data_IF_573884933657
#
_entry.id   IF_573884933657
#
_cell.length_a   1.000
_cell.length_b   1.000
_cell.length_c   1.000
_cell.angle_alpha   90.00
_cell.angle_beta   90.00
_cell.angle_gamma   90.00
#
_symmetry.space_group_name_H-M   'P 1'
#
loop_
_entity.id
_entity.type
_entity.pdbx_description
1 polymer ?
#
# COMPACT_ATOMS: atom_id res chain seq x y z
N UNK A 1 2.84 29.01 -18.10
CA UNK A 1 1.06 28.91 -18.37
C UNK A 1 0.77 27.58 -17.72
N UNK A 2 -0.16 27.64 -16.60
CA UNK A 2 -0.45 27.29 -15.66
C UNK A 2 -1.82 26.46 -16.57
N UNK A 3 -1.81 25.04 -16.89
CA UNK A 3 -3.03 23.92 -17.39
C UNK A 3 -4.13 23.40 -16.31
N UNK A 4 -5.02 23.64 -16.21
CA UNK A 4 -5.57 22.94 -14.98
C UNK A 4 -6.44 22.14 -15.84
N UNK A 5 -6.96 21.08 -15.03
CA UNK A 5 -8.64 20.00 -15.69
C UNK A 5 -9.64 20.49 -16.44
N UNK A 6 -9.88 21.77 -15.71
CA UNK A 6 -11.26 22.56 -16.39
C UNK A 6 -11.01 23.61 -17.72
N UNK A 7 -9.45 23.75 -17.67
CA UNK A 7 -9.75 24.39 -18.93
C UNK A 7 -9.07 23.35 -20.14
N UNK A 8 -9.56 21.95 -20.31
CA UNK A 8 -9.23 21.19 -20.91
C UNK A 8 -11.05 20.85 -21.58
N UNK A 9 -11.54 21.53 -22.68
CA UNK A 9 -12.49 21.55 -23.15
C UNK A 9 -12.91 20.61 -24.48
N UNK A 10 -12.23 19.49 -24.54
CA UNK A 10 -12.91 18.21 -24.83
C UNK A 10 -12.85 17.18 -24.17
N UNK A 11 -12.82 17.76 -22.54
CA UNK A 11 -13.03 16.39 -21.71
C UNK A 11 -14.47 16.93 -21.41
N UNK A 12 -15.07 16.13 -21.14
CA UNK A 12 -16.52 16.26 -20.53
C UNK A 12 -16.99 16.56 -18.91
N UNK A 13 -17.75 16.99 -18.56
CA UNK A 13 -17.89 17.15 -17.42
C UNK A 13 -18.06 16.47 -16.21
N UNK A 14 -18.61 15.10 -17.02
CA UNK A 14 -18.37 13.66 -16.39
C UNK A 14 -17.10 13.36 -15.95
N UNK A 15 -16.02 13.39 -16.79
CA UNK A 15 -15.28 12.87 -16.61
C UNK A 15 -14.26 13.53 -15.48
N UNK A 16 -13.97 15.36 -15.91
CA UNK A 16 -13.46 16.39 -14.81
C UNK A 16 -13.88 15.83 -13.47
N UNK A 17 -15.55 15.76 -12.86
CA UNK A 17 -16.03 15.50 -11.60
C UNK A 17 -15.20 14.36 -11.24
N UNK A 18 -15.20 12.86 -12.03
CA UNK A 18 -14.78 11.75 -11.75
C UNK A 18 -13.29 11.78 -11.06
N UNK A 19 -12.28 12.32 -12.34
CA UNK A 19 -11.28 13.00 -11.82
C UNK A 19 -11.03 13.32 -10.43
N UNK A 20 -11.41 14.41 -10.45
CA UNK A 20 -11.56 15.36 -8.87
C UNK A 20 -12.06 14.25 -7.90
N UNK A 21 -13.38 13.45 -7.77
CA UNK A 21 -13.53 13.09 -6.65
C UNK A 21 -12.58 11.48 -6.31
N UNK A 22 -11.68 11.28 -7.58
CA UNK A 22 -10.87 10.10 -7.39
C UNK A 22 -9.70 10.28 -7.31
N UNK A 23 -8.93 12.10 -7.80
CA UNK A 23 -7.69 11.81 -7.11
C UNK A 23 -7.41 12.40 -5.69
N UNK A 24 -6.17 11.36 -5.37
CA UNK A 24 -5.88 11.69 -4.06
C UNK A 24 -5.84 13.21 -3.83
N UNK A 25 -5.84 14.11 -2.56
CA UNK A 25 -5.47 15.77 -1.88
C UNK A 25 -4.05 15.59 -1.92
N UNK A 26 -3.54 17.00 -1.95
CA UNK A 26 -1.94 17.34 -1.52
C UNK A 26 -1.61 17.62 -3.03
N UNK A 27 -0.32 16.57 -3.12
CA UNK A 27 0.27 16.66 -4.33
C UNK A 27 -0.13 16.04 -5.59
N UNK A 28 -0.89 14.87 -5.43
CA UNK A 28 -1.88 14.58 -6.63
C UNK A 28 -2.72 15.54 -6.95
N UNK A 29 -3.49 16.16 -6.12
CA UNK A 29 -4.70 17.14 -6.83
C UNK A 29 -4.14 18.26 -7.25
N UNK A 30 -2.93 18.73 -7.02
CA UNK A 30 -2.56 19.82 -7.18
C UNK A 30 -1.59 19.99 -8.42
N UNK A 31 -1.35 18.61 -9.08
CA UNK A 31 -0.42 18.13 -9.95
C UNK A 31 -1.49 17.83 -11.28
N UNK A 32 -2.68 17.33 -10.62
CA UNK A 32 -3.39 16.39 -11.88
C UNK A 32 -4.55 16.97 -12.14
N UNK A 33 -5.19 18.10 -10.99
CA UNK A 33 -6.39 18.94 -11.20
C UNK A 33 -5.97 20.19 -11.11
N UNK A 34 -5.31 20.86 -10.57
CA UNK A 34 -5.15 22.29 -10.67
C UNK A 34 -3.29 22.06 -11.65
N UNK A 35 -2.86 21.66 -12.16
CA UNK A 35 -1.53 22.07 -12.68
C UNK A 35 -0.80 22.16 -12.50
N UNK A 36 -0.84 22.33 -11.06
CA UNK A 36 0.33 23.28 -10.67
C UNK A 36 1.49 22.28 -10.45
N UNK A 37 3.16 22.88 -10.53
CA UNK A 37 4.38 21.88 -10.02
C UNK A 37 4.60 22.47 -9.26
N UNK A 38 3.99 21.26 -8.15
CA UNK A 38 4.63 20.96 -6.35
C UNK A 38 5.23 19.64 -5.99
N UNK A 39 6.02 20.00 -5.60
CA UNK A 39 6.26 19.07 -4.17
C UNK A 39 5.41 18.34 -3.52
N UNK A 40 5.36 16.77 -2.79
CA UNK A 40 4.55 16.91 -1.56
C UNK A 40 5.24 16.99 -0.21
N UNK A 41 4.20 17.86 0.49
CA UNK A 41 4.86 18.22 1.64
C UNK A 41 3.92 17.35 2.91
N UNK A 42 4.45 17.20 4.24
CA UNK A 42 3.61 16.52 5.20
C UNK A 42 3.59 15.27 4.93
N UNK A 43 1.94 14.62 5.45
CA UNK A 43 1.77 13.20 5.46
C UNK A 43 2.17 12.98 4.15
N UNK A 44 2.27 11.14 3.74
CA UNK A 44 2.07 10.99 2.48
C UNK A 44 0.78 10.58 2.15
N UNK A 45 0.10 10.01 3.13
CA UNK A 45 -1.33 9.38 2.59
C UNK A 45 -2.36 10.51 3.03
N UNK A 46 -2.73 11.71 2.84
CA UNK A 46 -3.60 12.66 3.53
C UNK A 46 -5.03 12.25 3.90
N UNK A 47 -5.61 11.41 2.57
CA UNK A 47 -7.02 11.21 3.26
C UNK A 47 -7.22 10.15 3.95
N UNK A 48 -6.13 9.28 4.34
CA UNK A 48 -6.70 8.49 5.52
C UNK A 48 -7.26 9.25 7.06
N UNK A 49 -8.05 8.38 7.33
CA UNK A 49 -8.69 8.75 8.89
C UNK A 49 -9.29 7.56 9.32
N UNK A 50 -8.53 7.55 10.46
CA UNK A 50 -8.63 6.30 11.28
C UNK A 50 -10.23 6.36 11.82
N UNK A 51 -11.19 7.32 11.84
CA UNK A 51 -12.57 6.81 12.12
C UNK A 51 -13.19 6.26 11.07
N UNK A 52 -12.83 6.26 10.13
CA UNK A 52 -13.29 5.62 8.68
C UNK A 52 -12.40 4.44 8.01
N UNK A 53 -11.36 4.32 8.16
CA UNK A 53 -10.31 3.16 7.52
C UNK A 53 -9.83 2.30 8.55
N UNK A 54 -9.88 2.36 10.05
CA UNK A 54 -9.93 1.16 10.65
C UNK A 54 -11.26 0.54 10.78
N UNK A 55 -11.27 -0.84 10.91
CA UNK A 55 -12.43 -1.27 11.41
C UNK A 55 -11.67 -2.17 12.17
N UNK A 56 -13.00 -3.05 13.35
CA UNK A 56 -12.62 -3.74 13.91
C UNK A 56 -12.64 -5.87 13.39
N UNK A 57 -12.18 -6.68 14.28
CA UNK A 57 -11.47 -7.35 13.99
C UNK A 57 -13.44 -8.68 13.98
N UNK A 58 -13.95 -8.15 15.03
CA UNK A 58 -15.63 -8.52 14.33
C UNK A 58 -16.03 -8.47 13.11
N UNK A 59 -16.27 -6.64 12.68
CA UNK A 59 -16.73 -6.30 11.55
C UNK A 59 -15.29 -7.07 10.31
N UNK A 60 -14.59 -7.83 10.71
CA UNK A 60 -13.65 -8.14 9.28
C UNK A 60 -14.07 -9.64 9.54
N UNK A 61 -14.54 -10.56 10.22
CA UNK A 61 -14.53 -11.40 9.93
C UNK A 61 -16.32 -11.74 9.63
N UNK A 62 -16.97 -10.54 8.72
CA UNK A 62 -18.13 -10.55 8.26
C UNK A 62 -18.06 -10.31 6.72
N UNK A 63 -17.01 -9.99 6.40
CA UNK A 63 -16.32 -9.33 5.21
C UNK A 63 -15.97 -11.05 4.68
N UNK A 64 -16.90 -11.01 3.36
CA UNK A 64 -16.84 -11.73 2.24
C UNK A 64 -15.44 -11.94 1.40
N UNK A 65 -14.20 -12.30 1.91
CA UNK A 65 -12.93 -12.24 0.57
C UNK A 65 -13.04 -13.02 -0.48
N UNK A 66 -13.06 -12.34 -1.46
CA UNK A 66 -12.41 -13.40 -2.73
C UNK A 66 -11.74 -13.30 -3.34
N UNK A 67 -10.03 -12.92 -2.77
CA UNK A 67 -8.94 -13.03 -2.65
C UNK A 67 -7.94 -12.31 -1.75
N UNK A 68 -7.04 -13.04 -1.85
CA UNK A 68 -5.50 -12.87 -0.20
C UNK A 68 -4.51 -12.26 -1.33
N UNK A 69 -3.97 -11.45 -0.87
CA UNK A 69 -2.11 -11.22 -0.86
C UNK A 69 -1.71 -10.79 -0.21
N UNK A 70 -0.13 -11.12 -0.36
CA UNK A 70 0.85 -10.36 0.65
C UNK A 70 2.20 -9.75 0.20
N UNK A 71 1.89 -8.68 0.74
CA UNK A 71 3.04 -7.87 0.50
C UNK A 71 4.49 -7.95 1.20
N UNK A 72 5.83 -7.80 0.89
CA UNK A 72 7.01 -8.05 1.80
C UNK A 72 8.11 -7.00 1.07
N UNK A 73 8.11 -6.19 2.42
CA UNK A 73 9.49 -5.39 2.10
C UNK A 73 10.75 -6.52 3.57
N UNK A 74 11.67 -6.04 3.01
CA UNK A 74 12.72 -6.72 3.51
C UNK A 74 13.31 -5.89 4.52
N UNK A 75 13.46 -6.31 6.12
CA UNK A 75 14.38 -5.11 6.64
C UNK A 75 15.61 -6.53 7.52
N UNK A 76 16.37 -5.36 8.01
CA UNK A 76 17.23 -5.98 8.92
C UNK A 76 17.54 -5.02 10.12
N UNK A 77 18.28 -4.20 10.27
CA UNK A 77 18.86 -2.97 10.62
C UNK A 77 17.24 -2.67 11.31
N UNK A 78 16.27 -1.85 10.20
CA UNK A 78 14.92 -0.96 10.20
C UNK A 78 14.70 -2.52 9.84
N UNK A 79 12.97 -2.00 10.43
CA UNK A 79 12.20 -3.44 9.83
C UNK A 79 11.86 -3.99 8.70
N UNK A 80 11.90 -5.27 8.57
CA UNK A 80 11.00 -6.16 7.85
C UNK A 80 9.62 -6.13 7.93
N UNK A 81 9.16 -6.01 6.87
CA UNK A 81 7.45 -6.49 6.96
C UNK A 81 6.78 -7.01 5.87
N UNK A 82 5.84 -8.18 6.65
CA UNK A 82 5.00 -9.24 5.65
C UNK A 82 3.97 -8.32 5.80
N UNK A 83 2.85 -8.20 4.55
CA UNK A 83 1.14 -7.56 5.69
C UNK A 83 0.70 -8.62 4.39
N UNK A 84 -0.65 -9.11 4.94
CA UNK A 84 -1.84 -9.89 4.17
C UNK A 84 -2.93 -8.85 4.38
N UNK A 85 -3.06 -8.93 2.95
CA UNK A 85 -4.39 -8.39 2.64
C UNK A 85 -5.31 -8.74 1.88
N UNK A 86 -6.64 -8.86 2.43
CA UNK A 86 -7.76 -9.51 1.86
C UNK A 86 -8.52 -8.65 0.89
N UNK A 87 -8.92 -8.85 -0.46
CA UNK A 87 -10.10 -8.24 -1.38
C UNK A 87 -11.56 -8.78 -0.94
N UNK A 88 -12.67 -8.13 -1.39
CA UNK A 88 -13.41 -8.30 -1.12
C UNK A 88 -14.20 -8.04 -2.93
N UNK A 89 -15.59 -8.85 -3.33
CA UNK A 89 -16.22 -8.72 -4.27
C UNK A 89 -16.79 -6.97 -4.64
N UNK A 90 -16.37 -5.80 -3.95
CA UNK A 90 -16.70 -5.01 -4.50
C UNK A 90 -15.43 -4.05 -4.95
N UNK A 91 -14.21 -4.71 -4.58
CA UNK A 91 -12.60 -4.21 -4.88
C UNK A 91 -12.52 -3.42 -3.82
N UNK A 92 -13.02 -3.56 -2.71
CA UNK A 92 -12.25 -2.98 -1.09
C UNK A 92 -10.97 -3.94 -1.00
N UNK A 93 -10.10 -3.42 -0.50
CA UNK A 93 -8.79 -4.13 0.19
C UNK A 93 -8.83 -3.84 1.64
N UNK A 94 -8.38 -5.02 2.24
CA UNK A 94 -8.30 -4.80 3.83
C UNK A 94 -7.13 -5.42 4.09
N UNK A 95 -6.28 -4.39 5.17
CA UNK A 95 -5.14 -5.20 5.72
C UNK A 95 -5.35 -6.05 7.11
N UNK A 96 -5.42 -7.00 7.02
CA UNK A 96 -5.56 -8.23 7.76
C UNK A 96 -4.64 -8.69 9.13
N UNK A 97 -3.26 -8.48 8.60
CA UNK A 97 -2.13 -8.86 9.28
C UNK A 97 -1.34 -7.98 9.11
N UNK A 98 -0.08 -7.91 9.63
CA UNK A 98 1.04 -7.47 9.60
C UNK A 98 2.23 -8.25 10.66
N UNK A 99 3.16 -8.12 9.82
CA UNK A 99 4.04 -9.16 10.67
C UNK A 99 5.03 -7.63 10.15
N UNK A 100 5.99 -7.46 11.57
CA UNK A 100 6.96 -6.53 11.34
C UNK A 100 8.07 -6.46 12.78
N UNK A 101 9.25 -6.54 12.17
CA UNK A 101 10.44 -6.94 13.07
C UNK A 101 11.64 -6.62 12.87
N UNK A 102 12.43 -6.34 13.59
CA UNK A 102 14.06 -5.86 12.86
C UNK A 102 14.98 -7.13 13.59
N UNK A 103 15.85 -6.96 13.03
CA UNK A 103 16.82 -8.32 12.93
C UNK A 103 16.89 -10.03 13.02
N UNK A 104 15.67 -10.34 12.06
CA UNK A 104 15.54 -11.32 11.75
C UNK A 104 15.86 -11.85 10.40
N UNK A 105 16.27 -12.48 10.47
CA UNK A 105 16.84 -13.45 9.22
C UNK A 105 15.88 -14.21 8.58
N UNK A 106 16.05 -14.48 7.01
CA UNK A 106 15.26 -14.97 6.11
C UNK A 106 14.31 -16.71 6.83
N UNK A 107 14.92 -16.78 7.73
CA UNK A 107 14.24 -18.20 7.97
C UNK A 107 13.54 -17.74 8.66
N UNK A 108 13.41 -16.70 9.31
CA UNK A 108 12.07 -16.04 10.38
C UNK A 108 11.14 -16.06 9.34
N UNK A 109 11.04 -15.38 8.44
CA UNK A 109 9.76 -14.53 7.26
C UNK A 109 9.64 -15.65 6.46
N UNK A 110 10.27 -16.68 6.65
CA UNK A 110 10.21 -18.42 5.68
C UNK A 110 9.34 -19.05 6.26
N UNK A 111 8.87 -18.68 7.67
CA UNK A 111 8.28 -19.54 8.40
C UNK A 111 6.91 -18.92 8.74
N UNK A 112 7.06 -17.09 8.59
CA UNK A 112 5.66 -16.60 8.93
C UNK A 112 4.89 -16.74 7.46
N UNK A 113 5.75 -16.63 6.53
CA UNK A 113 4.62 -16.74 5.43
C UNK A 113 4.53 -18.34 4.92
N UNK A 114 5.24 -19.09 5.19
CA UNK A 114 4.77 -20.52 5.05
C UNK A 114 2.98 -20.99 6.43
N UNK A 115 2.87 -20.03 7.37
CA UNK A 115 2.26 -20.03 8.50
C UNK A 115 0.65 -19.15 7.27
N UNK A 116 1.23 -17.91 6.75
CA UNK A 116 0.18 -17.53 6.40
C UNK A 116 -0.41 -18.37 4.86
N UNK A 117 0.48 -19.35 4.44
CA UNK A 117 0.03 -20.40 3.42
C UNK A 117 -0.39 -21.37 3.84
N UNK A 118 -0.44 -21.98 5.25
CA UNK A 118 -1.14 -22.86 5.79
C UNK A 118 -2.98 -22.43 6.11
N UNK A 119 -2.96 -21.04 6.26
CA UNK A 119 -4.32 -20.80 6.82
C UNK A 119 -4.66 -19.98 5.80
N UNK A 120 -4.73 -18.87 4.54
CA UNK A 120 -5.02 -18.79 3.43
C UNK A 120 -4.62 -19.66 2.13
N UNK A 121 -4.15 -20.67 2.44
CA UNK A 121 -4.04 -21.12 1.10
C UNK A 121 -2.50 -20.06 0.23
N UNK A 122 -2.85 -20.52 -1.01
CA UNK A 122 -1.33 -20.29 -2.14
C UNK A 122 -1.63 -19.32 -2.73
N UNK A 123 -1.81 -18.31 -1.93
CA UNK A 123 -1.72 -16.64 -1.95
C UNK A 123 -0.50 -16.25 -2.89
N UNK A 124 -0.20 -15.32 -4.00
CA UNK A 124 0.68 -14.34 -4.01
C UNK A 124 1.55 -14.03 -3.06
N UNK A 125 2.72 -14.11 -2.33
CA UNK A 125 3.69 -13.08 -1.98
C UNK A 125 4.32 -12.33 -3.02
N UNK A 126 4.52 -10.64 -2.96
CA UNK A 126 4.79 -9.29 -4.14
C UNK A 126 5.85 -9.16 -2.86
N UNK A 127 7.30 -9.69 -3.62
CA UNK A 127 8.30 -9.72 -2.47
C UNK A 127 9.37 -8.32 -3.33
N UNK A 128 9.60 -7.35 -2.36
CA UNK A 128 10.69 -6.78 -2.83
C UNK A 128 11.72 -7.22 -3.21
N UNK A 129 12.03 -6.74 -4.86
CA UNK A 129 13.01 -7.60 -5.15
C UNK A 129 15.08 -6.94 -5.23
N UNK A 130 14.89 -6.05 -4.07
CA UNK A 130 16.41 -5.88 -4.07
C UNK A 130 17.16 -6.91 -3.31
N UNK A 131 16.32 -8.38 -2.35
CA UNK A 131 17.10 -9.02 -2.06
C UNK A 131 16.61 -10.42 -2.89
N UNK A 132 16.94 -10.67 -4.24
CA UNK A 132 16.59 -11.95 -4.80
C UNK A 132 16.83 -13.54 -4.24
N UNK A 133 18.11 -13.52 -3.63
CA UNK A 133 18.48 -14.65 -3.12
C UNK A 133 17.02 -14.94 -2.02
N UNK A 134 16.50 -14.09 -1.10
CA UNK A 134 15.30 -13.99 -0.33
C UNK A 134 13.98 -14.72 -1.52
N UNK A 135 13.77 -13.93 -2.28
CA UNK A 135 12.67 -14.39 -3.01
C UNK A 135 12.74 -16.04 -3.45
N UNK A 136 13.99 -16.11 -3.99
CA UNK A 136 14.21 -17.23 -4.43
C UNK A 136 14.11 -18.25 -3.32
N UNK A 137 14.61 -18.09 -2.04
CA UNK A 137 14.25 -19.17 -0.77
C UNK A 137 12.96 -19.41 -0.89
N UNK A 138 11.72 -18.55 -0.79
CA UNK A 138 10.85 -18.38 -0.69
C UNK A 138 10.19 -19.13 -1.88
N UNK A 139 10.33 -19.25 -3.09
CA UNK A 139 10.16 -19.94 -4.34
C UNK A 139 10.41 -21.45 -3.86
N UNK A 140 11.56 -21.72 -3.65
CA UNK A 140 12.40 -23.13 -3.03
C UNK A 140 11.45 -24.09 -2.40
N UNK A 141 11.00 -23.10 -1.15
CA UNK A 141 10.04 -23.72 -0.04
C UNK A 141 8.93 -23.79 -0.66
N UNK A 142 8.42 -23.59 -1.76
CA UNK A 142 6.95 -24.09 -2.37
C UNK A 142 5.85 -22.82 -2.30
N UNK A 143 6.25 -21.09 -1.71
CA UNK A 143 5.36 -20.07 -1.48
C UNK A 143 5.90 -19.55 -3.26
N UNK A 144 4.24 -18.58 -3.63
CA UNK A 144 4.05 -17.98 -4.59
C UNK A 144 5.10 -16.74 -4.74
N UNK A 145 5.97 -16.46 -4.83
CA UNK A 145 6.73 -15.08 -4.64
C UNK A 145 7.06 -14.37 -5.75
N UNK A 146 6.88 -13.48 -5.90
CA UNK A 146 6.81 -12.72 -7.11
C UNK A 146 7.65 -11.30 -7.17
N UNK A 147 8.52 -10.70 -7.77
CA UNK A 147 8.87 -9.85 -7.84
C UNK A 147 7.58 -8.20 -7.69
N UNK A 148 7.80 -7.31 -6.34
CA UNK A 148 7.20 -6.48 -6.73
C UNK A 148 7.12 -5.29 -7.88
N UNK A 149 6.36 -4.57 -8.12
CA UNK A 149 6.21 -3.47 -8.80
C UNK A 149 6.69 -2.43 -7.71
N UNK A 150 8.03 -2.02 -7.81
CA UNK A 150 8.29 -0.81 -6.72
C UNK A 150 8.28 0.33 -7.14
N UNK A 151 7.73 0.94 -8.15
CA UNK A 151 6.94 2.31 -8.73
C UNK A 151 6.93 3.05 -7.60
N UNK A 152 7.41 4.18 -6.95
CA UNK A 152 6.95 4.84 -5.70
C UNK A 152 6.44 6.15 -5.96
N UNK A 153 5.98 6.94 -7.25
CA UNK A 153 5.10 8.03 -6.96
C UNK A 153 3.63 7.31 -7.30
N UNK A 154 3.58 6.39 -8.36
CA UNK A 154 2.53 5.97 -9.02
C UNK A 154 1.96 4.84 -8.46
N UNK A 155 2.72 4.19 -7.49
CA UNK A 155 2.20 2.99 -6.28
C UNK A 155 1.75 3.68 -4.85
N UNK A 156 2.19 4.94 -4.86
CA UNK A 156 1.29 5.55 -3.31
C UNK A 156 0.61 6.78 -4.24
N UNK A 157 0.63 6.88 -5.40
CA UNK A 157 -1.15 7.18 -5.86
C UNK A 157 -2.29 6.19 -5.79
N UNK A 158 -1.69 5.14 -6.39
CA UNK A 158 -2.90 3.91 -5.94
C UNK A 158 -3.40 3.86 -4.52
N UNK A 159 -1.93 3.83 -3.84
CA UNK A 159 -2.72 3.57 -2.54
C UNK A 159 -3.77 4.74 -1.71
N UNK A 160 -2.96 6.25 -2.14
CA UNK A 160 -4.11 7.32 -2.03
C UNK A 160 -5.08 7.47 -1.89
N UNK A 161 -5.33 6.83 -3.78
CA UNK A 161 -6.65 6.51 -4.42
C UNK A 161 -7.44 5.69 -3.59
N UNK A 162 -7.43 4.75 -3.19
CA UNK A 162 -8.14 3.88 -2.28
C UNK A 162 -8.00 4.41 -0.75
N UNK A 163 -7.47 5.25 -0.23
CA UNK A 163 -8.13 5.54 0.64
C UNK A 163 -8.81 6.94 0.56
N UNK A 164 -8.83 8.03 -0.53
CA UNK A 164 -9.95 8.63 -0.83
C UNK A 164 -11.30 8.31 -1.11
N UNK A 165 -11.00 7.13 -1.59
CA UNK A 165 -12.68 6.54 -2.46
C UNK A 165 -13.03 5.27 -1.18
N UNK A 166 -12.38 5.48 -0.07
CA UNK A 166 -13.10 4.47 1.03
C UNK A 166 -12.66 2.66 1.03
N UNK A 167 -11.62 2.60 -0.38
CA UNK A 167 -11.45 1.44 -0.46
C UNK A 167 -10.43 0.84 0.05
N UNK A 168 -9.76 0.99 1.03
CA UNK A 168 -8.45 0.47 1.95
C UNK A 168 -9.12 0.27 3.37
N UNK A 169 -9.23 -0.49 4.02
CA UNK A 169 -9.71 -0.77 5.54
C UNK A 169 -8.42 -1.30 6.16
N UNK A 170 -8.20 -1.07 7.32
CA UNK A 170 -7.17 -1.44 8.12
C UNK A 170 -7.96 -2.09 9.72
N UNK A 171 -7.35 -3.14 9.41
CA UNK A 171 -7.06 -3.89 11.28
C UNK A 171 -7.07 -3.36 12.37
N UNK A 172 -7.62 -2.70 13.21
CA UNK A 172 -7.63 -2.15 14.34
C UNK A 172 -6.68 -2.28 15.59
N UNK A 173 -6.41 -3.53 15.37
CA UNK A 173 -5.26 -4.06 16.01
C UNK A 173 -3.31 -4.08 15.37
N UNK A 174 -3.07 -3.56 14.22
CA UNK A 174 -2.07 -3.51 13.61
C UNK A 174 -1.44 -2.57 13.87
N UNK A 175 -0.02 -2.59 15.17
CA UNK A 175 0.52 -1.59 15.66
C UNK A 175 1.71 -1.02 15.19
N UNK A 176 2.18 -1.62 14.23
CA UNK A 176 3.14 -0.89 13.03
C UNK A 176 2.48 0.03 12.15
N UNK A 177 1.80 -0.41 11.54
CA UNK A 177 1.07 0.29 10.24
C UNK A 177 0.46 1.91 11.73
N UNK A 178 0.01 1.88 12.54
CA UNK A 178 -0.44 2.94 13.51
C UNK A 178 0.44 3.61 13.24
N UNK A 179 1.96 3.13 14.08
CA UNK A 179 3.26 3.93 14.05
C UNK A 179 3.59 4.71 12.76
N UNK A 180 3.55 4.25 11.58
CA UNK A 180 3.86 4.51 10.16
C UNK A 180 3.24 6.09 10.19
N UNK A 181 1.70 5.23 9.93
CA UNK A 181 0.67 6.21 8.95
C UNK A 181 0.92 7.65 8.78
N UNK A 182 1.06 8.22 10.06
CA UNK A 182 1.31 9.31 10.58
C UNK A 182 2.33 10.26 10.14
N UNK A 183 3.92 9.22 10.72
CA UNK A 183 5.31 9.26 10.29
C UNK A 183 5.47 9.01 9.20
N UNK A 184 4.75 8.51 8.08
CA UNK A 184 5.37 8.51 6.12
C UNK A 184 5.14 9.89 5.94
N UNK A 185 6.22 10.53 5.37
CA UNK A 185 5.68 12.08 5.50
C UNK A 185 6.88 12.12 4.10
N UNK A 186 6.51 12.93 3.40
CA UNK A 186 7.22 13.83 1.79
C UNK A 186 8.40 14.15 2.03
N UNK A 187 9.46 13.71 1.86
CA UNK A 187 11.02 14.99 1.45
C UNK A 187 10.38 16.17 0.83
N UNK A 188 10.51 17.27 1.45
CA UNK A 188 10.15 18.31 0.57
C UNK A 188 11.84 18.69 -0.48
N UNK A 189 12.62 18.39 -0.26
CA UNK A 189 13.69 18.76 -1.20
C UNK A 189 13.74 17.37 -2.20
N UNK A 190 13.60 16.47 -1.87
CA UNK A 190 13.45 14.91 -3.22
C UNK A 190 11.93 14.83 -4.06
N UNK A 191 11.10 15.39 -3.44
CA UNK A 191 9.66 14.69 -3.69
C UNK A 191 9.39 13.34 -3.62
N UNK A 192 10.42 12.97 -2.92
CA UNK A 192 10.22 11.34 -2.96
C UNK A 192 9.98 11.15 -1.28
N UNK A 193 9.14 10.05 -0.66
CA UNK A 193 8.38 9.73 0.77
C UNK A 193 10.31 9.94 1.42
N UNK A 194 10.24 10.48 2.95
CA UNK A 194 11.09 10.14 3.80
C UNK A 194 11.92 8.60 4.03
N UNK A 195 12.86 8.02 3.72
CA UNK A 195 12.89 6.72 3.96
C UNK A 195 13.29 6.09 5.21
N UNK A 196 11.74 6.29 6.63
CA UNK A 196 12.01 6.13 7.84
C UNK A 196 10.59 5.63 7.76
N UNK A 197 9.77 5.22 8.57
CA UNK A 197 8.24 4.88 9.41
C UNK A 197 7.83 4.12 7.66
N UNK A 198 8.65 3.35 7.01
CA UNK A 198 8.21 3.32 5.37
C UNK A 198 7.75 1.55 5.29
N UNK A 199 7.94 1.06 6.03
CA UNK A 199 8.07 -0.80 6.43
C UNK A 199 6.91 -1.55 5.57
N UNK A 200 5.71 -1.13 6.96
CA UNK A 200 4.66 -1.62 6.25
C UNK A 200 3.59 -0.85 5.54
N UNK A 201 4.23 0.62 4.81
CA UNK A 201 3.67 1.32 4.16
C UNK A 201 3.66 0.49 2.22
N UNK A 202 5.50 0.39 2.93
CA UNK A 202 6.05 -0.11 1.50
C UNK A 202 5.66 -1.74 1.05
N UNK A 203 5.23 -2.27 1.73
CA UNK A 203 4.52 -3.41 1.88
C UNK A 203 3.13 -3.57 1.40
N UNK A 204 2.44 -2.88 2.03
CA UNK A 204 0.70 -2.83 1.51
C UNK A 204 1.10 -1.70 0.38
N UNK A 205 2.16 -0.91 -0.09
CA UNK A 205 1.74 -0.38 -1.74
C UNK A 205 2.62 -1.63 -3.10
N UNK A 206 3.61 -2.34 -2.17
CA UNK A 206 4.33 -3.62 -3.14
C UNK A 206 3.01 -4.55 -3.31
N UNK A 207 2.32 -5.16 -2.56
CA UNK A 207 1.10 -5.51 -2.74
C UNK A 207 -0.25 -5.57 -3.53
N UNK A 208 -0.61 -4.07 -3.28
CA UNK A 208 -1.94 -3.88 -4.43
C UNK A 208 -1.31 -3.05 -5.45
N UNK A 209 -0.12 -2.61 -5.62
CA UNK A 209 0.26 -1.96 -6.81
C UNK A 209 0.53 -3.10 -8.03
N UNK A 210 1.40 -4.37 -7.28
CA UNK A 210 1.62 -5.27 -8.29
C UNK A 210 0.49 -6.36 -8.50
N UNK A 211 -0.13 -6.51 -7.62
CA UNK A 211 -1.55 -7.18 -7.82
C UNK A 211 -2.38 -6.58 -8.77
N UNK A 212 -2.32 -5.17 -9.22
CA UNK A 212 -3.31 -4.63 -10.37
C UNK A 212 -2.93 -4.17 -11.32
N UNK A 213 -1.38 -4.29 -11.64
CA UNK A 213 -0.82 -4.24 -13.06
C UNK A 213 0.15 -5.50 -13.17
#
# INVERSE_FOLDING_TARGET
VQYRLDDNTFLSERYKQNMKETTPSGMFYDRNINGMWVMGEGAVYRDFNAKIHYISREELQKVNFVKYIAGVDWGYEHFGAIVLLGKDDKGCYYLIKEIARQYEEIDFWLEQAQAIKAEYGNIPFYCDSARPEYVKKFKQNGLRAINANKAVLSGIERVAQLYKQDKLRIADDVDRFRDEIYMYVWNEKTGEPVKQFDDVQDAIRYAIYTDEN
#
